data_IF_512601927267
#
_entry.id   IF_512601927267
#
_cell.length_a   1.000
_cell.length_b   1.000
_cell.length_c   1.000
_cell.angle_alpha   90.00
_cell.angle_beta   90.00
_cell.angle_gamma   90.00
#
_symmetry.space_group_name_H-M   'P 1'
#
loop_
_entity.id
_entity.type
_entity.pdbx_description
1 polymer ?
#
# COMPACT_ATOMS: atom_id res chain seq x y z
N UNK A 1 -42.01 -7.09 70.06
CA UNK A 1 -40.87 -7.66 69.47
C UNK A 1 -40.58 -8.19 67.88
N UNK A 2 -40.33 -7.04 67.60
CA UNK A 2 -40.60 -7.61 65.97
C UNK A 2 -39.45 -7.69 65.02
N UNK A 3 -39.64 -8.64 64.71
CA UNK A 3 -37.96 -9.00 63.86
C UNK A 3 -38.94 -8.55 62.56
N UNK A 4 -37.44 -7.53 61.73
CA UNK A 4 -37.50 -6.91 60.66
C UNK A 4 -36.73 -8.04 59.52
N UNK A 5 -37.35 -9.15 58.62
CA UNK A 5 -36.48 -9.50 57.48
C UNK A 5 -36.40 -8.27 56.74
N UNK A 6 -34.91 -8.14 56.41
CA UNK A 6 -34.31 -7.78 55.31
C UNK A 6 -34.19 -8.93 54.13
N UNK A 7 -35.16 -8.09 52.87
CA UNK A 7 -35.19 -9.27 51.98
C UNK A 7 -33.50 -8.53 50.69
N UNK A 8 -32.80 -9.15 50.35
CA UNK A 8 -31.57 -8.59 49.80
C UNK A 8 -31.84 -9.59 48.35
N UNK A 9 -32.41 -8.77 47.88
CA UNK A 9 -32.41 -8.93 45.98
C UNK A 9 -30.89 -8.30 45.67
N UNK A 10 -30.15 -9.74 45.45
CA UNK A 10 -28.89 -9.97 44.48
C UNK A 10 -29.19 -9.64 42.56
N UNK A 11 -29.07 -8.60 42.41
CA UNK A 11 -28.87 -8.02 40.69
C UNK A 11 -27.82 -8.75 40.56
N UNK A 12 -27.78 -9.84 39.81
CA UNK A 12 -27.11 -10.69 38.95
C UNK A 12 -26.91 -9.75 37.97
N UNK A 13 -25.81 -8.97 37.45
CA UNK A 13 -25.37 -8.08 36.00
C UNK A 13 -24.76 -9.50 34.98
N UNK A 14 -25.55 -9.87 34.20
CA UNK A 14 -24.70 -10.80 33.57
C UNK A 14 -24.31 -10.29 32.28
N UNK A 15 -23.14 -9.98 32.47
CA UNK A 15 -21.95 -9.30 31.50
C UNK A 15 -22.10 -10.36 30.08
N UNK A 16 -22.50 -9.57 29.42
CA UNK A 16 -22.71 -10.44 28.00
C UNK A 16 -21.18 -10.08 27.36
N UNK A 17 -20.10 -10.86 27.16
CA UNK A 17 -19.05 -10.45 26.23
C UNK A 17 -19.39 -11.22 25.18
N UNK A 18 -20.24 -9.76 24.24
CA UNK A 18 -19.81 -9.94 22.85
C UNK A 18 -19.04 -10.28 22.31
N UNK A 19 -18.52 -11.85 21.53
CA UNK A 19 -17.61 -11.54 20.91
C UNK A 19 -17.93 -11.17 19.35
N UNK A 20 -17.24 -9.94 19.45
CA UNK A 20 -17.33 -9.22 18.15
C UNK A 20 -16.60 -10.00 17.05
N UNK A 21 -17.68 -10.28 15.70
CA UNK A 21 -16.97 -11.29 14.83
C UNK A 21 -15.75 -10.78 14.25
N UNK A 22 -14.51 -11.24 14.34
CA UNK A 22 -13.59 -11.17 13.94
C UNK A 22 -13.93 -10.61 12.27
N UNK A 23 -13.30 -9.43 11.87
CA UNK A 23 -13.45 -9.01 10.49
C UNK A 23 -12.71 -9.26 9.35
N UNK A 24 -13.16 -10.07 8.26
CA UNK A 24 -12.52 -10.54 7.39
C UNK A 24 -11.75 -9.54 6.64
N UNK A 25 -10.55 -9.71 6.39
CA UNK A 25 -9.82 -9.15 5.77
C UNK A 25 -10.24 -9.22 4.21
N UNK A 26 -10.49 -7.87 3.45
CA UNK A 26 -10.39 -7.86 2.06
C UNK A 26 -9.76 -8.77 1.25
N UNK A 27 -10.24 -9.14 -0.06
CA UNK A 27 -9.84 -10.07 -0.67
C UNK A 27 -8.37 -9.69 -1.56
N UNK A 28 -8.01 -10.57 -1.34
CA UNK A 28 -6.41 -10.11 -1.95
C UNK A 28 -6.05 -9.85 -3.71
N UNK A 29 -6.48 -8.51 -4.12
CA UNK A 29 -6.09 -8.21 -5.42
C UNK A 29 -4.96 -8.56 -6.25
N UNK A 30 -4.78 -9.33 -7.16
CA UNK A 30 -3.52 -9.49 -8.16
C UNK A 30 -4.18 -8.87 -9.28
N UNK A 31 -2.67 -7.82 -9.62
CA UNK A 31 -2.74 -7.56 -10.93
C UNK A 31 -1.46 -7.73 -11.42
N UNK A 32 -1.19 -7.93 -12.74
CA UNK A 32 -0.06 -8.20 -13.74
C UNK A 32 -0.06 -6.91 -13.99
N UNK A 33 1.56 -6.13 -13.54
CA UNK A 33 2.28 -5.39 -14.44
C UNK A 33 3.30 -5.90 -15.40
N UNK A 34 2.70 -5.19 -16.68
CA UNK A 34 3.76 -5.34 -17.50
C UNK A 34 4.02 -3.68 -18.36
N UNK A 35 3.68 -3.48 -19.31
CA UNK A 35 4.23 -1.63 -19.20
C UNK A 35 3.65 -0.72 -18.83
N UNK A 36 3.07 -1.11 -17.76
CA UNK A 36 2.48 -0.40 -16.30
C UNK A 36 3.58 -1.03 -15.38
N UNK A 37 4.68 -0.85 -15.40
CA UNK A 37 5.63 -1.72 -14.39
C UNK A 37 5.24 -1.38 -13.22
N UNK A 38 5.86 -2.15 -12.47
CA UNK A 38 6.02 -2.12 -10.77
C UNK A 38 6.65 -1.16 -10.26
N UNK A 39 7.49 -0.53 -11.03
CA UNK A 39 8.36 0.82 -10.34
C UNK A 39 8.13 2.20 -11.07
N UNK A 40 7.93 2.11 -12.26
CA UNK A 40 7.22 3.75 -13.09
C UNK A 40 6.21 3.57 -12.96
N UNK A 41 5.28 3.01 -13.09
CA UNK A 41 4.22 2.56 -14.25
C UNK A 41 3.83 2.92 -15.69
N UNK A 42 5.13 2.62 -16.21
CA UNK A 42 5.32 2.73 -17.39
C UNK A 42 5.94 3.78 -18.05
N UNK A 43 6.48 5.36 -16.92
CA UNK A 43 6.69 6.30 -17.04
C UNK A 43 8.25 6.04 -17.36
N UNK A 44 8.56 5.77 -16.68
CA UNK A 44 10.35 5.41 -16.69
C UNK A 44 10.71 6.50 -16.41
N UNK A 45 12.33 6.81 -16.04
CA UNK A 45 13.00 8.44 -16.02
C UNK A 45 12.59 9.36 -16.52
N UNK A 46 12.27 9.73 -18.38
CA UNK A 46 12.34 10.11 -18.12
C UNK A 46 10.28 11.05 -18.24
N UNK A 47 9.33 10.23 -17.77
CA UNK A 47 8.29 10.48 -17.81
C UNK A 47 8.09 10.92 -15.83
N UNK A 48 8.95 10.37 -15.59
CA UNK A 48 9.25 10.72 -13.91
C UNK A 48 9.95 12.46 -13.62
N UNK A 49 10.61 12.40 -14.55
CA UNK A 49 11.11 13.77 -15.07
C UNK A 49 10.31 14.58 -15.35
N UNK A 50 9.44 14.55 -16.17
CA UNK A 50 8.44 15.92 -16.66
C UNK A 50 8.06 16.76 -15.68
N UNK A 51 8.12 18.05 -16.05
CA UNK A 51 7.53 18.74 -14.46
C UNK A 51 5.86 18.63 -15.00
N UNK A 52 5.40 18.36 -16.39
CA UNK A 52 3.90 17.73 -16.54
C UNK A 52 3.44 16.27 -15.13
N UNK A 53 1.98 16.49 -15.10
CA UNK A 53 2.04 15.49 -14.55
C UNK A 53 0.85 14.67 -15.92
N UNK A 54 1.83 13.00 -15.28
CA UNK A 54 0.81 12.47 -16.47
C UNK A 54 -0.85 12.64 -16.63
N UNK A 55 -1.55 12.37 -17.35
CA UNK A 55 -3.03 12.60 -17.82
C UNK A 55 -3.83 11.61 -17.70
N UNK A 56 -4.77 12.34 -16.53
CA UNK A 56 -6.14 11.45 -16.52
C UNK A 56 -7.18 11.54 -17.51
N UNK A 57 -7.18 10.21 -17.89
CA UNK A 57 -8.42 10.57 -19.12
C UNK A 57 -9.97 10.40 -18.23
N UNK A 58 -11.00 10.40 -18.81
CA UNK A 58 -12.10 10.71 -18.67
C UNK A 58 -12.81 9.20 -19.18
N UNK A 59 -13.09 8.88 -18.88
CA UNK A 59 -13.60 8.55 -16.99
C UNK A 59 -11.85 8.52 -16.77
N UNK A 60 -11.84 8.40 -15.90
CA UNK A 60 -10.44 8.50 -14.75
C UNK A 60 -10.40 6.79 -14.43
N UNK A 61 -8.97 6.36 -14.58
CA UNK A 61 -8.60 4.69 -14.45
C UNK A 61 -8.03 4.74 -13.51
N UNK A 62 -7.95 3.73 -12.44
CA UNK A 62 -7.04 3.30 -11.67
C UNK A 62 -5.26 3.62 -12.33
N UNK A 63 -5.17 2.98 -13.32
CA UNK A 63 -3.72 2.57 -13.74
C UNK A 63 -3.46 4.38 -14.13
N UNK A 64 -3.99 5.65 -14.39
CA UNK A 64 -4.08 6.80 -14.24
C UNK A 64 -3.80 7.52 -12.67
N UNK A 65 -4.10 7.19 -12.26
CA UNK A 65 -4.26 7.24 -10.63
C UNK A 65 -2.79 6.75 -10.05
N UNK A 66 -2.56 5.61 -10.62
CA UNK A 66 -1.38 4.80 -10.26
C UNK A 66 -0.39 6.04 -10.59
N UNK A 67 0.30 5.78 -12.20
CA UNK A 67 0.74 6.63 -12.61
C UNK A 67 1.02 8.12 -12.11
N UNK A 68 0.05 8.58 -12.21
CA UNK A 68 -0.08 9.97 -10.96
C UNK A 68 0.63 9.67 -9.71
N UNK A 69 0.65 8.83 -9.13
CA UNK A 69 0.82 8.79 -7.83
C UNK A 69 2.30 8.50 -7.77
N UNK A 70 2.64 7.48 -8.77
CA UNK A 70 3.86 7.05 -8.36
C UNK A 70 5.03 8.50 -9.06
N UNK A 71 4.88 8.98 -10.30
CA UNK A 71 5.06 10.44 -10.15
C UNK A 71 5.54 11.45 -9.27
N UNK A 72 4.22 12.10 -8.67
CA UNK A 72 4.21 12.45 -7.45
C UNK A 72 5.40 12.35 -6.50
N UNK A 73 5.35 10.86 -6.18
CA UNK A 73 6.36 10.01 -5.03
C UNK A 73 7.33 10.30 -5.41
N UNK A 74 8.17 9.77 -6.48
CA UNK A 74 9.50 9.77 -6.86
C UNK A 74 9.81 11.36 -7.13
N UNK A 75 9.50 12.16 -7.75
CA UNK A 75 9.60 13.63 -7.58
C UNK A 75 9.54 13.87 -5.87
N UNK A 76 8.96 13.64 -5.42
CA UNK A 76 9.04 14.27 -3.79
C UNK A 76 10.17 13.49 -2.97
N UNK A 77 10.63 12.39 -3.18
CA UNK A 77 11.72 11.40 -2.73
C UNK A 77 13.26 11.69 -3.24
N UNK A 78 13.46 11.58 -4.51
CA UNK A 78 14.51 11.10 -5.45
C UNK A 78 14.73 12.47 -6.15
N UNK A 79 16.03 12.79 -6.04
CA UNK A 79 16.73 13.30 -7.16
C UNK A 79 16.76 13.22 -8.46
N UNK A 80 15.69 13.77 -9.29
CA UNK A 80 15.39 12.71 -10.54
C UNK A 80 16.05 13.56 -11.60
N UNK A 81 16.67 14.69 -11.49
CA UNK A 81 18.26 15.25 -12.13
C UNK A 81 18.98 14.60 -13.17
N UNK A 82 19.56 15.06 -13.74
CA UNK A 82 20.68 14.11 -14.48
C UNK A 82 22.11 13.92 -13.34
N UNK A 83 22.30 14.78 -12.60
CA UNK A 83 22.98 14.56 -11.45
C UNK A 83 22.86 14.31 -10.27
N UNK A 84 21.35 13.38 -10.30
CA UNK A 84 20.66 12.96 -9.15
C UNK A 84 21.47 11.97 -8.80
N UNK A 85 21.67 10.85 -9.86
CA UNK A 85 22.36 9.71 -9.75
C UNK A 85 22.06 8.72 -10.13
N UNK A 86 20.01 8.82 -10.81
CA UNK A 86 19.51 7.83 -11.83
C UNK A 86 20.16 8.28 -12.82
N UNK A 87 20.77 6.47 -13.56
CA UNK A 87 20.97 6.57 -15.40
C UNK A 87 22.30 6.18 -14.91
N UNK A 88 23.50 6.70 -13.73
CA UNK A 88 25.05 6.89 -13.29
C UNK A 88 24.99 6.05 -11.98
N UNK A 89 25.11 6.72 -11.06
CA UNK A 89 25.33 5.79 -9.33
C UNK A 89 24.41 4.98 -9.38
N UNK A 90 22.62 5.03 -9.03
CA UNK A 90 21.63 3.76 -8.85
C UNK A 90 21.33 3.19 -10.26
N UNK A 91 22.19 3.11 -11.22
CA UNK A 91 21.91 2.66 -12.38
C UNK A 91 20.65 3.06 -13.69
N UNK A 92 20.49 2.53 -14.42
CA UNK A 92 19.14 2.74 -15.25
C UNK A 92 17.62 2.53 -14.29
N UNK A 93 16.98 3.14 -14.48
CA UNK A 93 15.29 3.11 -14.56
C UNK A 93 15.07 1.84 -15.52
N UNK A 94 15.12 1.08 -15.30
CA UNK A 94 14.48 0.10 -16.53
C UNK A 94 12.77 -0.64 -16.10
N UNK A 95 12.56 -0.77 -16.76
CA UNK A 95 10.71 -1.32 -16.67
C UNK A 95 10.93 -2.33 -15.65
N UNK A 96 10.27 -2.64 -14.89
CA UNK A 96 10.31 -3.63 -13.77
C UNK A 96 8.86 -4.56 -14.14
N UNK A 97 8.62 -5.23 -14.77
CA UNK A 97 7.31 -6.08 -15.29
C UNK A 97 7.74 -7.33 -13.88
N UNK A 98 6.29 -7.27 -13.62
CA UNK A 98 5.73 -8.41 -12.74
C UNK A 98 4.42 -8.64 -11.73
N UNK A 99 4.60 -8.88 -10.94
CA UNK A 99 3.07 -9.17 -10.15
C UNK A 99 2.46 -7.91 -8.94
N UNK A 100 1.56 -7.79 -9.04
CA UNK A 100 1.52 -6.77 -7.43
C UNK A 100 0.17 -7.39 -6.98
N UNK A 101 -0.16 -7.68 -5.63
CA UNK A 101 -0.64 -7.74 -4.81
C UNK A 101 -0.95 -7.05 -3.71
N UNK A 102 -2.49 -6.49 -3.42
CA UNK A 102 -2.62 -5.61 -2.69
C UNK A 102 -4.13 -6.10 -1.78
N UNK A 103 -4.06 -5.62 -0.38
CA UNK A 103 -5.32 -6.14 0.10
C UNK A 103 -5.36 -4.91 1.85
N UNK A 104 -6.72 -4.40 2.30
CA UNK A 104 -6.77 -3.99 3.32
C UNK A 104 -7.12 -4.96 4.54
N UNK A 105 -6.35 -4.31 5.52
CA UNK A 105 -6.24 -5.12 6.49
C UNK A 105 -6.76 -4.51 7.72
N UNK A 106 -7.48 -5.16 8.92
CA UNK A 106 -7.46 -4.41 10.19
C UNK A 106 -7.40 -4.94 10.72
N UNK A 107 -6.25 -4.42 11.95
CA UNK A 107 -5.76 -5.04 12.94
C UNK A 107 -6.74 -5.26 14.22
N UNK A 108 -6.27 -6.06 15.07
CA UNK A 108 -7.29 -5.47 16.04
C UNK A 108 -7.11 -4.57 16.84
N UNK A 109 -8.46 -4.02 17.41
CA UNK A 109 -8.39 -2.80 17.99
C UNK A 109 -8.39 -1.77 17.08
N UNK A 110 -7.54 -1.60 15.93
CA UNK A 110 -7.80 -0.55 15.20
C UNK A 110 -9.37 -0.16 14.66
N UNK A 111 -9.01 1.32 14.65
CA UNK A 111 -10.13 1.93 14.21
C UNK A 111 -10.28 2.18 12.45
N UNK A 112 -9.11 2.29 11.98
CA UNK A 112 -8.53 2.26 10.64
C UNK A 112 -7.64 1.01 9.78
N UNK A 113 -8.92 0.68 7.94
CA UNK A 113 -8.07 0.02 7.98
C UNK A 113 -6.47 0.39 7.48
N UNK A 114 -5.75 -0.31 7.23
CA UNK A 114 -4.58 -0.39 6.40
C UNK A 114 -4.18 -0.90 5.44
N UNK A 115 -3.61 -0.60 4.27
CA UNK A 115 -3.14 -1.01 3.23
C UNK A 115 -1.93 -1.81 3.13
N UNK A 116 -1.73 -2.90 2.91
CA UNK A 116 -0.49 -4.12 2.54
C UNK A 116 -0.57 -4.08 1.02
N UNK A 117 0.81 -3.99 0.37
CA UNK A 117 0.77 -3.96 -1.04
C UNK A 117 2.33 -5.25 -1.29
N UNK A 118 2.56 -6.07 -1.94
CA UNK A 118 3.47 -7.13 -2.45
C UNK A 118 4.00 -6.89 -3.53
N UNK A 119 4.85 -6.28 -3.89
CA UNK A 119 5.21 -6.17 -5.67
C UNK A 119 6.48 -7.67 -5.66
N UNK A 120 6.39 -8.58 -6.77
CA UNK A 120 7.20 -9.88 -6.87
C UNK A 120 7.29 -9.40 -8.43
N UNK A 121 8.77 -9.25 -8.74
CA UNK A 121 9.18 -9.01 -10.28
C UNK A 121 8.99 -10.12 -10.58
N UNK A 122 9.08 -10.22 -12.08
CA UNK A 122 9.18 -11.42 -13.16
C UNK A 122 10.77 -12.37 -12.89
N UNK A 123 11.71 -11.52 -12.36
CA UNK A 123 13.02 -12.20 -12.42
C UNK A 123 13.43 -12.38 -10.76
N UNK A 124 12.10 -12.08 -10.12
CA UNK A 124 12.34 -13.04 -8.71
C UNK A 124 12.97 -14.06 -8.59
N UNK A 125 14.31 -14.41 -7.41
CA UNK A 125 14.69 -15.52 -7.80
C UNK A 125 14.55 -16.39 -6.38
N UNK A 126 13.49 -16.96 -6.26
CA UNK A 126 13.28 -17.81 -5.09
C UNK A 126 14.30 -18.66 -4.14
N UNK A 127 15.46 -18.81 -5.52
CA UNK A 127 16.62 -19.35 -4.11
C UNK A 127 17.61 -18.52 -3.58
N UNK A 128 17.40 -17.62 -3.51
CA UNK A 128 17.69 -16.05 -2.80
C UNK A 128 16.73 -15.59 -1.40
N UNK A 129 15.52 -15.83 -1.70
CA UNK A 129 14.52 -15.51 -0.85
C UNK A 129 14.55 -14.32 -0.20
N UNK A 130 14.88 -13.55 -0.81
CA UNK A 130 15.32 -11.81 -1.08
C UNK A 130 13.89 -11.47 -0.32
N UNK A 131 13.31 -11.12 0.81
CA UNK A 131 11.94 -10.01 0.95
C UNK A 131 12.92 -8.78 1.41
N UNK A 132 12.05 -7.67 0.90
CA UNK A 132 12.36 -6.75 1.49
C UNK A 132 10.82 -6.59 1.69
N UNK A 133 11.00 -5.43 3.49
CA UNK A 133 10.03 -4.95 4.07
C UNK A 133 9.83 -3.74 4.03
N UNK A 134 9.49 -2.70 3.56
CA UNK A 134 9.12 -1.21 4.27
C UNK A 134 7.86 -0.96 4.55
N UNK A 135 7.93 0.30 5.77
CA UNK A 135 6.78 0.60 6.43
C UNK A 135 6.78 2.76 5.19
N UNK A 136 5.15 2.83 4.90
CA UNK A 136 5.52 4.14 3.93
C UNK A 136 5.51 5.00 4.79
N UNK A 137 5.90 6.30 5.05
CA UNK A 137 5.94 7.68 5.30
C UNK A 137 4.45 7.72 5.82
N UNK A 138 3.89 8.58 6.76
CA UNK A 138 2.60 8.99 7.32
C UNK A 138 2.03 9.68 5.81
N UNK A 139 2.75 10.42 5.30
CA UNK A 139 2.36 11.70 4.00
C UNK A 139 2.47 11.30 2.62
N UNK A 140 3.19 10.25 2.44
CA UNK A 140 3.39 9.50 0.97
C UNK A 140 2.42 8.25 0.85
N UNK A 141 2.40 7.54 1.67
CA UNK A 141 1.58 6.72 1.81
C UNK A 141 2.65 5.28 0.98
N UNK A 142 1.65 4.07 0.68
CA UNK A 142 2.55 3.04 0.12
C UNK A 142 3.40 3.69 -1.63
N UNK A 143 2.97 4.48 -2.09
CA UNK A 143 3.77 4.91 -3.69
C UNK A 143 5.20 5.74 -2.94
N UNK A 144 5.21 6.27 -2.07
CA UNK A 144 6.73 6.89 -1.49
C UNK A 144 7.66 5.57 -1.45
N UNK A 145 6.97 4.77 -0.26
CA UNK A 145 8.00 3.73 -0.31
C UNK A 145 8.46 2.79 -1.98
N UNK A 146 7.70 2.58 -2.47
CA UNK A 146 8.08 2.00 -3.76
C UNK A 146 9.30 2.83 -4.19
N UNK A 147 9.49 4.22 -4.28
CA UNK A 147 10.42 5.49 -4.79
C UNK A 147 11.37 4.94 -3.46
N UNK A 148 11.63 4.39 -2.59
CA UNK A 148 12.72 3.78 -1.89
C UNK A 148 13.16 1.97 -1.98
N UNK A 149 12.47 1.74 -0.93
CA UNK A 149 12.49 0.33 -1.11
C UNK A 149 12.25 -0.77 -2.48
N UNK A 150 11.32 0.03 -3.08
CA UNK A 150 10.95 -0.53 -4.24
C UNK A 150 12.06 -0.25 -5.78
N UNK A 151 12.53 0.85 -5.64
CA UNK A 151 13.90 1.34 -6.28
C UNK A 151 15.45 0.32 -6.43
N UNK A 152 15.38 -0.28 -5.30
CA UNK A 152 16.23 -0.98 -4.98
C UNK A 152 16.10 -2.92 -5.00
N UNK A 153 14.87 -3.02 -4.50
CA UNK A 153 14.58 -4.08 -3.74
C UNK A 153 14.05 -5.12 -5.14
N UNK A 154 13.12 -4.28 -5.97
CA UNK A 154 12.84 -4.94 -7.15
C UNK A 154 14.07 -5.01 -8.60
N UNK A 155 14.68 -3.89 -8.65
CA UNK A 155 16.27 -3.96 -9.49
C UNK A 155 17.50 -5.07 -9.23
N UNK A 156 17.20 -6.16 -7.55
CA UNK A 156 17.74 -7.01 -7.63
C UNK A 156 17.63 -7.86 -7.67
N UNK A 157 15.80 -8.62 -8.09
CA UNK A 157 15.29 -9.60 -7.95
C UNK A 157 14.48 -10.14 -6.70
N UNK A 158 14.15 -9.20 -5.63
CA UNK A 158 13.42 -9.01 -4.28
C UNK A 158 12.49 -8.61 -4.43
N UNK A 159 11.29 -9.63 -3.87
CA UNK A 159 9.89 -9.43 -3.71
C UNK A 159 10.13 -7.77 -2.35
N UNK A 160 9.37 -7.31 -2.23
CA UNK A 160 9.44 -6.09 -1.62
C UNK A 160 7.72 -6.08 -1.05
N UNK A 161 7.42 -6.09 -0.29
CA UNK A 161 6.36 -5.69 0.59
C UNK A 161 6.23 -4.35 1.34
N UNK A 162 4.78 -3.85 1.35
CA UNK A 162 4.50 -2.31 1.92
C UNK A 162 3.73 -2.29 2.55
N UNK A 163 3.29 -1.57 3.64
CA UNK A 163 2.25 -0.84 4.39
C UNK A 163 2.68 0.45 4.75
N UNK A 164 1.04 1.02 4.39
CA UNK A 164 0.52 2.46 5.09
C UNK A 164 0.95 2.97 6.20
N UNK A 165 0.55 1.41 7.25
CA UNK A 165 0.41 2.04 8.68
C UNK A 165 -0.91 2.12 9.12
N UNK A 166 -1.63 2.29 7.88
CA UNK A 166 -3.39 2.52 8.56
C UNK A 166 -3.54 4.31 8.21
N UNK A 167 -2.54 4.92 7.55
CA UNK A 167 -2.54 6.29 7.26
C UNK A 167 -3.31 6.43 6.34
N UNK A 168 -3.61 5.98 5.49
CA UNK A 168 -5.23 6.59 4.26
C UNK A 168 -4.47 7.48 3.35
N UNK A 169 -3.06 7.28 2.95
CA UNK A 169 -2.60 8.36 2.02
C UNK A 169 -2.42 7.16 0.76
N UNK A 170 -3.44 7.10 -0.10
CA UNK A 170 -3.57 6.26 -1.33
C UNK A 170 -4.29 7.06 -1.94
N UNK A 171 -5.11 6.44 -3.61
CA UNK A 171 -5.72 7.11 -4.25
C UNK A 171 -7.16 6.33 -4.64
N UNK A 172 -8.33 7.38 -4.55
CA UNK A 172 -9.28 7.29 -4.57
C UNK A 172 -9.40 6.57 -6.25
N UNK A 173 -10.32 5.40 -6.40
CA UNK A 173 -11.15 5.78 -7.61
C UNK A 173 -12.42 5.83 -7.56
N UNK A 174 -13.09 6.92 -8.74
CA UNK A 174 -14.15 7.38 -8.36
C UNK A 174 -15.24 6.32 -8.91
N UNK A 175 -16.37 6.76 -8.35
CA UNK A 175 -17.52 4.87 -8.35
C UNK A 175 -17.00 3.65 -8.13
N UNK A 176 -15.74 3.52 -7.62
CA UNK A 176 -15.59 2.52 -7.29
C UNK A 176 -16.08 2.04 -5.63
N UNK A 177 -17.10 1.57 -5.48
CA UNK A 177 -17.19 1.16 -4.28
C UNK A 177 -16.13 0.72 -3.53
N UNK A 178 -16.05 1.75 -2.35
CA UNK A 178 -15.14 1.23 -1.08
C UNK A 178 -15.94 0.27 -0.34
N UNK A 179 -15.12 -1.11 -0.77
CA UNK A 179 -15.77 -2.44 0.14
C UNK A 179 -14.88 -2.42 1.47
N UNK A 180 -15.32 -1.27 2.57
CA UNK A 180 -15.01 -1.40 3.89
C UNK A 180 -14.27 -0.29 4.59
N UNK A 181 -15.18 0.83 4.44
CA UNK A 181 -14.83 2.37 5.05
C UNK A 181 -15.80 1.70 6.41
#
# INVERSE_FOLDING_TARGET
MQSKHRLFIGLTLAAFAGVLPAETPSPVEQTLRTHNDLLSAGLGLDGLRSPTAPPLPNPVTAEALRARALWTNWRGIADLSPGGGYGALYGRMAPVPGREYSALLRLKGAKQLHRVMVQVPDDFDISKRCLLVSASSGSRGIYGAIALAGAWGLNHGCAVAYTDKGAGTDFLVPGAVQQGV
#
